data_IF_247278566977
#
_entry.id   IF_247278566977
#
_cell.length_a   1.000
_cell.length_b   1.000
_cell.length_c   1.000
_cell.angle_alpha   90.00
_cell.angle_beta   90.00
_cell.angle_gamma   90.00
#
_symmetry.space_group_name_H-M   'P 1'
#
loop_
_entity.id
_entity.type
_entity.pdbx_description
1 polymer ?
#
# COMPACT_ATOMS: atom_id res chain seq x y z
N UNK A 1 -9.54 2.96 7.96
CA UNK A 1 -8.29 2.47 7.16
C UNK A 1 -7.18 3.47 7.50
N UNK A 2 -6.19 3.22 8.02
CA UNK A 2 -5.36 4.13 8.12
C UNK A 2 -4.04 4.37 9.38
N UNK A 3 -3.51 5.07 9.02
CA UNK A 3 -2.21 5.45 10.15
C UNK A 3 -2.73 5.44 11.24
N UNK A 4 -3.14 6.07 12.03
CA UNK A 4 -3.93 6.45 13.08
C UNK A 4 -5.01 4.93 13.77
N UNK A 5 -5.21 4.09 12.85
CA UNK A 5 -5.14 2.80 13.48
C UNK A 5 -4.04 1.67 14.08
N UNK A 6 -3.89 1.31 14.81
CA UNK A 6 -2.17 0.76 15.52
C UNK A 6 -2.85 -0.03 16.57
N UNK A 7 -1.88 -0.32 17.55
CA UNK A 7 -2.31 -0.93 18.55
C UNK A 7 -2.81 -1.11 20.03
N UNK A 8 -3.29 0.99 19.89
CA UNK A 8 -4.44 1.07 20.60
C UNK A 8 -5.72 1.32 19.68
N UNK A 9 -5.98 0.66 19.31
CA UNK A 9 -7.37 0.56 18.98
C UNK A 9 -8.70 0.75 19.17
N UNK A 10 -8.54 -0.30 20.25
CA UNK A 10 -9.64 -0.02 21.78
C UNK A 10 -9.92 1.39 21.37
N UNK A 11 -9.16 2.56 21.86
CA UNK A 11 -9.77 3.83 22.14
C UNK A 11 -10.94 4.21 20.80
N UNK A 12 -10.58 4.04 19.52
CA UNK A 12 -11.42 4.26 18.49
C UNK A 12 -12.45 3.92 18.41
N UNK A 13 -12.69 1.98 18.90
CA UNK A 13 -13.32 1.54 18.67
C UNK A 13 -14.60 2.04 19.55
N UNK A 14 -14.01 2.30 20.82
CA UNK A 14 -15.08 2.52 22.06
C UNK A 14 -15.93 4.39 21.61
N UNK A 15 -14.86 5.10 21.08
CA UNK A 15 -15.57 6.47 20.78
C UNK A 15 -16.20 6.59 19.59
N UNK A 16 -16.32 5.34 18.49
CA UNK A 16 -16.83 5.20 17.31
C UNK A 16 -17.24 4.09 16.82
N UNK A 17 -18.57 3.67 17.74
CA UNK A 17 -18.85 2.25 17.56
C UNK A 17 -20.10 2.03 16.67
N UNK A 18 -20.15 3.18 15.48
CA UNK A 18 -20.98 2.58 14.48
C UNK A 18 -19.86 2.54 13.40
N UNK A 19 -18.53 2.15 13.80
CA UNK A 19 -17.73 2.11 12.05
C UNK A 19 -17.39 0.49 12.28
N UNK A 20 -17.48 -0.17 11.29
CA UNK A 20 -18.03 -1.51 11.11
C UNK A 20 -16.35 -1.87 11.23
N UNK A 21 -15.19 -1.10 11.19
CA UNK A 21 -14.14 -1.77 10.22
C UNK A 21 -13.39 -0.59 10.56
N UNK A 22 -11.70 -1.20 11.60
CA UNK A 22 -10.94 -0.15 11.90
C UNK A 22 -9.45 -1.26 10.94
N UNK A 23 -8.75 -0.62 10.13
CA UNK A 23 -7.29 -1.42 9.36
C UNK A 23 -6.56 -0.74 9.71
N UNK A 24 -5.05 -1.61 9.25
CA UNK A 24 -3.93 -0.94 9.68
C UNK A 24 -3.79 -0.25 8.30
N UNK A 25 -2.93 0.83 7.70
CA UNK A 25 -2.24 0.90 6.51
C UNK A 25 -1.84 -0.53 5.88
N UNK A 26 -1.77 -0.84 4.29
CA UNK A 26 -1.19 -2.14 4.06
C UNK A 26 -2.07 -3.56 4.01
N UNK A 27 -3.00 -3.29 5.56
CA UNK A 27 -3.48 -4.94 6.00
C UNK A 27 -4.97 -4.50 5.47
N UNK A 28 -5.64 -5.38 3.94
CA UNK A 28 -6.73 -5.43 3.46
C UNK A 28 -7.44 -6.67 3.53
N UNK A 29 -6.87 -7.56 4.54
CA UNK A 29 -7.51 -8.91 4.42
C UNK A 29 -8.67 -8.51 5.25
N UNK A 30 -9.23 -7.64 6.30
CA UNK A 30 -10.73 -7.52 6.99
C UNK A 30 -11.28 -7.21 6.54
N UNK A 31 -11.03 -5.92 5.48
CA UNK A 31 -12.25 -5.47 4.63
C UNK A 31 -12.09 -6.52 3.40
N UNK A 32 -11.72 -7.53 2.67
CA UNK A 32 -12.04 -8.46 1.92
C UNK A 32 -12.48 -9.47 2.67
N UNK A 33 -12.50 -9.93 3.16
CA UNK A 33 -13.19 -11.37 4.16
C UNK A 33 -14.63 -10.46 4.97
N UNK A 34 -15.15 -9.28 5.43
CA UNK A 34 -16.27 -8.46 5.86
C UNK A 34 -16.92 -8.80 4.49
N UNK A 35 -16.27 -8.19 3.43
CA UNK A 35 -17.03 -8.42 1.76
C UNK A 35 -17.70 -9.38 1.12
N UNK A 36 -16.72 -10.53 1.14
CA UNK A 36 -17.04 -11.85 1.45
C UNK A 36 -17.94 -12.33 1.95
N UNK A 37 -18.43 -12.16 3.09
CA UNK A 37 -18.84 -12.28 3.88
C UNK A 37 -20.63 -12.10 3.46
N UNK A 38 -20.53 -10.31 3.14
CA UNK A 38 -21.91 -9.66 3.30
C UNK A 38 -22.04 -9.61 1.32
N UNK A 39 -21.52 -9.96 0.56
CA UNK A 39 -21.78 -10.47 -0.45
C UNK A 39 -21.95 -11.91 -0.84
N UNK A 40 -21.49 -12.72 -0.01
CA UNK A 40 -21.71 -14.28 -0.38
C UNK A 40 -20.18 -14.70 -1.39
N UNK A 41 -19.54 -13.76 -1.63
CA UNK A 41 -18.36 -13.75 -2.63
C UNK A 41 -16.87 -14.71 -1.74
N UNK A 42 -16.73 -16.07 -2.49
CA UNK A 42 -15.70 -16.16 -2.19
C UNK A 42 -14.24 -15.67 -1.89
N UNK A 43 -13.68 -14.87 -1.02
CA UNK A 43 -12.55 -13.77 -1.18
C UNK A 43 -11.15 -14.70 -1.82
N UNK A 44 -11.02 -15.86 -1.86
CA UNK A 44 -10.16 -17.08 -2.48
C UNK A 44 -10.33 -17.11 -3.95
N UNK A 45 -12.39 -16.77 -4.27
CA UNK A 45 -12.20 -16.95 -5.79
C UNK A 45 -11.80 -16.00 -6.93
N UNK A 46 -12.52 -16.15 -8.24
CA UNK A 46 -11.70 -15.10 -8.76
C UNK A 46 -12.82 -13.90 -8.73
N UNK A 47 -12.51 -13.12 -8.17
CA UNK A 47 -13.23 -11.56 -8.31
C UNK A 47 -12.56 -10.72 -9.66
N UNK A 48 -14.36 -11.03 -10.33
CA UNK A 48 -14.21 -9.78 -11.59
C UNK A 48 -13.33 -8.77 -11.69
N UNK A 49 -12.73 -8.24 -12.45
CA UNK A 49 -11.94 -6.99 -12.83
C UNK A 49 -12.93 -5.65 -12.51
N UNK A 50 -12.54 -5.53 -10.77
CA UNK A 50 -12.64 -3.97 -10.34
C UNK A 50 -12.51 -2.48 -11.41
N UNK A 51 -13.30 -2.44 -12.75
CA UNK A 51 -12.77 -1.68 -13.38
C UNK A 51 -12.79 0.37 -12.90
N UNK A 52 -11.99 0.14 -12.03
CA UNK A 52 -11.85 2.41 -11.83
C UNK A 52 -11.66 2.52 -12.76
N UNK A 53 -11.76 3.73 -13.51
CA UNK A 53 -11.22 3.73 -14.28
C UNK A 53 -10.27 5.21 -13.96
N UNK A 54 -8.99 5.16 -14.28
CA UNK A 54 -7.92 5.73 -13.65
C UNK A 54 -7.84 7.43 -14.44
N UNK A 55 -7.57 8.17 -12.99
CA UNK A 55 -7.24 9.41 -13.89
C UNK A 55 -5.61 9.45 -14.47
N UNK A 56 -5.69 10.95 -15.51
CA UNK A 56 -4.24 11.23 -16.34
C UNK A 56 -3.35 10.93 -15.61
N UNK A 57 -3.50 11.45 -14.00
CA UNK A 57 -2.07 11.02 -13.49
C UNK A 57 -2.36 9.84 -12.50
N UNK A 58 -1.18 8.87 -11.87
CA UNK A 58 -1.48 7.72 -10.95
C UNK A 58 -0.15 8.12 -10.09
N UNK A 59 -0.42 7.57 -8.85
CA UNK A 59 0.46 7.75 -8.00
C UNK A 59 0.72 5.26 -7.58
N UNK A 60 2.27 5.47 -7.65
CA UNK A 60 2.33 3.96 -7.74
C UNK A 60 3.60 3.66 -6.70
N UNK A 61 2.92 3.38 -5.33
CA UNK A 61 4.06 2.84 -4.20
C UNK A 61 4.90 1.95 -4.96
N UNK A 62 6.18 2.13 -4.27
CA UNK A 62 7.57 0.92 -4.91
C UNK A 62 8.10 0.90 -3.48
N UNK A 63 8.08 1.40 -2.15
CA UNK A 63 8.56 1.09 -1.29
C UNK A 63 7.63 1.17 0.03
N UNK A 64 7.58 0.43 1.30
CA UNK A 64 6.90 0.38 2.10
C UNK A 64 7.68 0.90 3.20
N UNK A 65 7.84 0.89 4.58
CA UNK A 65 8.16 0.93 5.83
C UNK A 65 9.67 2.04 5.59
N UNK A 66 10.28 2.20 6.56
CA UNK A 66 11.51 3.06 6.17
C UNK A 66 12.38 2.49 7.73
N UNK A 67 13.95 2.20 7.19
CA UNK A 67 15.20 1.93 8.27
C UNK A 67 15.66 2.84 8.86
N UNK A 68 15.21 4.20 8.46
CA UNK A 68 15.65 5.00 9.00
C UNK A 68 15.36 5.59 10.07
N UNK A 69 15.91 5.57 11.54
CA UNK A 69 15.69 5.61 13.14
C UNK A 69 15.60 7.37 12.74
N UNK A 70 14.93 8.19 12.25
CA UNK A 70 15.34 9.37 12.68
C UNK A 70 14.38 10.13 13.92
N UNK A 71 14.91 11.02 14.91
CA UNK A 71 14.52 11.11 16.21
C UNK A 71 13.54 11.48 16.24
N UNK A 72 12.46 12.22 15.30
CA UNK A 72 11.41 12.26 15.34
C UNK A 72 10.23 11.39 14.44
N UNK A 73 10.81 10.51 14.00
CA UNK A 73 10.22 10.01 13.46
C UNK A 73 9.58 8.71 13.73
N UNK A 74 8.11 8.49 13.79
CA UNK A 74 7.31 7.22 14.04
C UNK A 74 7.08 6.08 12.89
N UNK A 75 7.80 6.08 11.89
CA UNK A 75 7.26 5.53 11.06
C UNK A 75 7.92 3.63 10.83
N UNK A 76 9.20 3.38 11.50
CA UNK A 76 9.88 2.10 11.35
C UNK A 76 8.75 1.40 12.71
N UNK A 77 8.12 2.06 13.63
CA UNK A 77 7.59 1.45 14.85
C UNK A 77 5.77 1.33 13.95
N UNK A 78 5.39 1.90 12.63
CA UNK A 78 4.20 1.93 12.63
C UNK A 78 3.91 1.27 11.39
N UNK A 79 4.83 1.75 10.02
CA UNK A 79 5.17 0.89 8.89
C UNK A 79 6.05 -0.42 9.10
N UNK A 80 6.73 -0.41 9.39
CA UNK A 80 7.60 -1.43 10.03
C UNK A 80 9.07 -1.13 8.96
N UNK A 81 9.86 -2.14 8.88
CA UNK A 81 11.08 -2.09 8.23
C UNK A 81 10.82 -1.87 6.65
N UNK A 82 12.01 -1.19 5.85
CA UNK A 82 11.76 -0.99 4.88
C UNK A 82 11.47 -2.57 3.52
N UNK A 83 10.85 -2.54 2.89
CA UNK A 83 10.30 -3.15 2.05
C UNK A 83 10.25 -2.76 0.63
N UNK A 84 11.25 -2.62 0.07
CA UNK A 84 10.80 -2.98 -1.77
C UNK A 84 10.14 -3.64 -2.50
N UNK A 85 9.19 -2.89 -3.00
CA UNK A 85 8.42 -4.00 -4.03
C UNK A 85 9.17 -4.32 -5.24
N UNK A 86 9.25 -5.58 -5.92
CA UNK A 86 9.91 -5.88 -7.39
C UNK A 86 9.57 -4.71 -8.24
N UNK A 87 10.68 -4.82 -8.95
CA UNK A 87 10.78 -4.31 -10.44
C UNK A 87 9.54 -4.62 -11.13
N UNK A 88 9.39 -5.87 -11.50
CA UNK A 88 8.45 -6.60 -12.23
C UNK A 88 7.24 -6.10 -12.31
N UNK A 89 7.04 -5.76 -10.69
CA UNK A 89 5.68 -5.91 -10.12
C UNK A 89 5.37 -4.05 -10.20
N UNK A 90 5.88 -3.47 -10.06
CA UNK A 90 5.95 -2.23 -10.22
C UNK A 90 5.94 -2.01 -11.71
N UNK A 91 6.55 -2.39 -13.01
CA UNK A 91 6.59 -2.34 -13.98
C UNK A 91 5.01 -2.84 -14.56
N UNK A 92 4.75 -3.86 -14.11
CA UNK A 92 3.46 -4.49 -14.52
C UNK A 92 2.46 -3.66 -14.44
N UNK A 93 2.57 -3.05 -13.04
CA UNK A 93 1.45 -2.17 -12.71
C UNK A 93 1.58 -0.96 -13.65
N UNK A 94 2.48 -0.28 -13.73
CA UNK A 94 2.71 0.56 -14.72
C UNK A 94 2.00 0.68 -15.86
N UNK A 95 2.33 -0.61 -16.69
CA UNK A 95 2.07 -1.09 -17.72
C UNK A 95 0.82 -1.18 -17.74
N UNK A 96 -0.17 -1.24 -17.05
CA UNK A 96 -1.71 -1.59 -17.03
C UNK A 96 -1.94 -0.35 -16.85
N UNK A 97 -1.73 0.78 -16.09
CA UNK A 97 -1.95 2.10 -15.72
C UNK A 97 -2.20 2.85 -17.08
N UNK A 98 -0.78 2.63 -17.93
CA UNK A 98 -0.40 3.04 -18.88
C UNK A 98 -1.30 2.88 -20.18
N UNK A 99 -2.13 1.84 -20.00
CA UNK A 99 -3.01 0.56 -21.21
C UNK A 99 -4.22 1.28 -20.98
N UNK A 100 -4.52 1.49 -19.54
CA UNK A 100 -5.86 2.32 -19.37
C UNK A 100 -6.14 3.92 -19.16
N UNK A 101 -5.20 4.37 -19.60
CA UNK A 101 -4.64 5.89 -20.03
C UNK A 101 -4.68 6.83 -19.16
N UNK A 102 -3.62 6.27 -18.36
CA UNK A 102 -2.79 7.08 -17.42
C UNK A 102 -1.58 7.47 -18.39
N UNK A 103 -1.16 8.75 -18.15
CA UNK A 103 -0.10 9.28 -18.64
C UNK A 103 1.25 10.15 -17.86
N UNK A 104 0.75 10.12 -16.42
CA UNK A 104 1.77 10.49 -15.64
C UNK A 104 1.74 9.64 -14.47
N UNK A 105 3.17 9.37 -14.04
CA UNK A 105 3.25 8.19 -12.52
C UNK A 105 4.09 8.81 -12.10
N UNK A 106 3.57 9.23 -10.78
CA UNK A 106 4.36 9.73 -9.78
C UNK A 106 4.91 8.21 -8.57
N UNK A 107 6.51 7.91 -8.18
CA UNK A 107 6.48 6.88 -7.73
C UNK A 107 6.27 7.51 -6.04
N UNK A 108 5.75 6.82 -4.94
CA UNK A 108 5.82 6.86 -4.30
C UNK A 108 6.39 5.76 -2.65
N UNK A 109 6.89 6.57 -1.81
CA UNK A 109 7.49 6.03 -0.48
C UNK A 109 7.86 6.75 0.50
N UNK A 110 8.04 6.13 1.56
CA UNK A 110 8.73 6.84 2.60
C UNK A 110 10.07 7.23 2.22
N UNK A 111 10.41 6.76 2.06
CA UNK A 111 11.59 7.27 1.28
C UNK A 111 13.03 6.47 0.22
N UNK A 112 11.92 7.35 -0.96
CA UNK A 112 12.14 6.95 -2.14
C UNK A 112 13.93 6.40 -2.49
N UNK A 113 14.30 6.90 -2.12
CA UNK A 113 16.17 7.07 -2.04
C UNK A 113 16.66 5.89 -1.37
N UNK A 114 15.66 4.91 -0.32
CA UNK A 114 16.08 3.54 -0.29
C UNK A 114 15.86 2.44 -1.34
N UNK A 115 14.78 2.56 -2.15
CA UNK A 115 13.92 1.82 -3.31
C UNK A 115 15.72 0.67 -3.46
N UNK A 116 15.25 -0.46 -3.42
CA UNK A 116 16.31 -1.74 -4.31
C UNK A 116 17.28 -2.05 -3.11
N UNK A 117 17.48 -1.47 -1.98
CA UNK A 117 18.99 -1.36 -1.17
C UNK A 117 18.46 -3.20 -0.40
N UNK A 118 17.06 -3.50 -0.47
CA UNK A 118 16.77 -4.90 0.30
C UNK A 118 16.18 -5.72 -0.77
N UNK A 119 16.46 -5.40 -2.23
CA UNK A 119 16.82 -6.63 -3.15
C UNK A 119 17.61 -7.20 -3.76
N UNK A 120 18.05 -8.25 -3.92
CA UNK A 120 19.00 -8.84 -4.95
C UNK A 120 19.45 -8.13 -5.80
N UNK A 121 20.35 -7.65 -6.06
CA UNK A 121 21.25 -6.98 -7.22
C UNK A 121 21.37 -5.57 -7.17
N UNK A 122 21.43 -4.76 -8.08
CA UNK A 122 22.23 -3.65 -8.44
C UNK A 122 20.82 -2.63 -8.69
N UNK A 123 19.96 -2.62 -7.82
CA UNK A 123 18.64 -1.75 -8.50
C UNK A 123 18.53 -0.15 -7.81
N UNK A 124 18.56 0.88 -8.51
CA UNK A 124 18.69 2.04 -7.45
C UNK A 124 17.35 3.25 -9.01
N UNK A 125 16.53 3.74 -8.41
CA UNK A 125 16.21 4.95 -9.06
C UNK A 125 16.69 6.31 -9.26
N UNK A 126 17.68 6.14 -8.50
CA UNK A 126 19.06 7.56 -8.88
C UNK A 126 19.06 7.14 -9.93
N UNK A 127 19.19 8.13 -11.01
CA UNK A 127 19.77 8.85 -11.85
C UNK A 127 21.61 9.42 -11.49
N UNK A 128 22.18 8.72 -11.83
CA UNK A 128 23.76 9.10 -11.14
C UNK A 128 24.60 10.09 -12.25
#
# INVERSE_FOLDING_TARGET
MGCMVGDRTHYLEDKFPYVDLFMKPQQFDPLIYLIGDKLGIDPEGCIGNLTVKPNISAYVPVIHGCDKFCSFCIIPYRRGRELSRKVSDVSNEIELLSRRGVKEVTLLGQNIDSYGHDLSGSVDLRVS
#
